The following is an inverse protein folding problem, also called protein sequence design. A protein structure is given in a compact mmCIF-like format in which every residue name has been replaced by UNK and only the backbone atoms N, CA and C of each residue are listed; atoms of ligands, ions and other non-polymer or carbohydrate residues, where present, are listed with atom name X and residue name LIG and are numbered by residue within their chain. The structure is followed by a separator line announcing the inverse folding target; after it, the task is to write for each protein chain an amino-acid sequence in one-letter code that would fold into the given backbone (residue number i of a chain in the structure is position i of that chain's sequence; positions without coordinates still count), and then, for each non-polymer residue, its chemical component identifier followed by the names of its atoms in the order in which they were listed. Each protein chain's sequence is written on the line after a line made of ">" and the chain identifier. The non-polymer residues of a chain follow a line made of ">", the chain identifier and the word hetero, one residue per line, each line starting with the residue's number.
data_IF_361092042890
#
_entry.id   IF_361092042890
#
_cell.length_a   1.000
_cell.length_b   1.000
_cell.length_c   1.000
_cell.angle_alpha   90.00
_cell.angle_beta   90.00
_cell.angle_gamma   90.00
#
_symmetry.space_group_name_H-M   'P 1'
#
loop_
_entity.id
_entity.type
_entity.pdbx_description
1 polymer ?
#
# COMPACT_ATOMS: atom_id res chain seq x y z
N UNK A 1 2.29 -25.91 11.64
CA UNK A 1 3.30 -25.22 11.77
C UNK A 1 2.69 -23.99 10.42
N UNK A 2 3.28 -23.16 10.53
CA UNK A 2 3.02 -21.77 9.92
C UNK A 2 3.57 -22.00 8.89
N UNK A 3 3.53 -21.92 6.81
CA UNK A 3 3.93 -21.93 6.23
C UNK A 3 4.03 -20.96 5.26
N UNK A 4 3.53 -19.97 5.80
CA UNK A 4 3.49 -18.44 4.77
C UNK A 4 2.75 -17.38 5.15
N UNK A 5 3.31 -16.35 4.52
CA UNK A 5 2.14 -15.07 4.51
C UNK A 5 1.56 -15.20 3.80
N UNK A 6 -0.18 -15.18 4.24
CA UNK A 6 -1.26 -14.91 3.23
C UNK A 6 -1.92 -13.79 2.93
N UNK A 7 -1.56 -12.85 4.42
CA UNK A 7 -2.05 -11.54 3.98
C UNK A 7 -1.88 -11.11 5.24
N UNK A 8 -1.32 -9.37 4.65
CA UNK A 8 -0.81 -8.32 5.58
C UNK A 8 -1.79 -7.54 5.76
N UNK A 9 -1.94 -6.61 6.91
CA UNK A 9 -3.18 -5.19 7.18
C UNK A 9 -2.33 -3.88 6.73
N UNK A 10 -2.56 -3.08 5.89
CA UNK A 10 -2.65 -1.87 5.81
C UNK A 10 -3.58 -1.24 5.85
N UNK A 11 -3.25 0.18 6.98
CA UNK A 11 -4.22 0.76 7.93
C UNK A 11 -4.36 2.15 6.32
N UNK A 12 -5.59 2.64 6.23
CA UNK A 12 -5.96 3.68 5.16
C UNK A 12 -6.59 4.62 6.07
N UNK A 13 -6.30 5.69 5.15
CA UNK A 13 -7.52 7.05 5.41
C UNK A 13 -8.79 6.59 5.20
N UNK A 14 -8.89 6.07 3.61
CA UNK A 14 -9.98 6.07 2.85
C UNK A 14 -10.07 4.40 2.33
N UNK A 15 -11.00 3.77 2.45
CA UNK A 15 -11.30 2.39 1.79
C UNK A 15 -11.34 2.64 0.35
N UNK A 16 -12.42 3.79 -0.05
CA UNK A 16 -13.02 3.79 -1.22
C UNK A 16 -11.22 4.42 -2.26
N UNK A 17 -10.85 5.47 -1.52
CA UNK A 17 -9.20 5.95 -2.49
C UNK A 17 -8.82 4.74 -2.18
N UNK A 18 -8.29 4.19 -1.04
CA UNK A 18 -6.89 3.14 -1.13
C UNK A 18 -7.71 2.00 -2.13
N UNK A 19 -8.89 1.52 -2.73
CA UNK A 19 -9.39 0.89 -3.77
C UNK A 19 -8.91 1.25 -5.26
N UNK A 20 -9.17 3.11 -5.66
CA UNK A 20 -8.75 3.42 -6.72
C UNK A 20 -7.56 3.72 -7.10
N UNK A 21 -6.53 3.96 -6.06
CA UNK A 21 -4.76 3.70 -5.85
C UNK A 21 -4.70 2.89 -6.63
N UNK A 22 -4.73 1.83 -5.44
CA UNK A 22 -4.39 0.43 -5.89
C UNK A 22 -4.77 -0.22 -6.97
N UNK A 23 -5.94 -0.34 -7.36
CA UNK A 23 -6.27 -1.13 -8.58
C UNK A 23 -6.55 -0.44 -9.22
N UNK A 24 -6.39 1.44 -10.15
CA UNK A 24 -6.72 1.53 -10.74
C UNK A 24 -5.31 2.87 -11.31
N UNK A 25 -4.55 2.80 -10.19
CA UNK A 25 -3.25 3.90 -10.55
C UNK A 25 -1.90 2.36 -10.56
N UNK A 26 -2.10 1.76 -9.34
CA UNK A 26 -1.03 0.88 -9.50
C UNK A 26 -1.43 -0.72 -9.98
N UNK A 27 -2.57 -0.81 -10.78
CA UNK A 27 -2.87 -2.10 -11.48
C UNK A 27 -3.05 -3.49 -10.38
N UNK A 28 -3.28 -3.06 -9.75
CA UNK A 28 -3.17 -4.43 -8.61
C UNK A 28 -5.18 -4.88 -8.80
N UNK A 29 -4.90 -6.26 -8.67
CA UNK A 29 -6.39 -6.56 -8.57
C UNK A 29 -7.02 -6.85 -6.99
N UNK A 30 -8.35 -6.24 -7.20
CA UNK A 30 -9.26 -6.47 -6.11
C UNK A 30 -9.51 -7.56 -6.12
N UNK A 31 -9.19 -8.41 -5.22
CA UNK A 31 -9.75 -9.69 -4.82
C UNK A 31 -11.02 -10.18 -4.05
N UNK A 32 -11.20 -9.39 -3.01
CA UNK A 32 -12.54 -9.23 -2.06
C UNK A 32 -13.06 -7.91 -2.11
N UNK A 33 -14.04 -7.53 -2.13
CA UNK A 33 -14.64 -6.25 -1.37
C UNK A 33 -16.22 -7.02 -1.41
N UNK A 34 -16.08 -7.16 0.25
CA UNK A 34 -16.98 -7.17 0.73
C UNK A 34 -17.48 -7.02 1.77
N UNK A 35 -19.13 -6.18 1.98
CA UNK A 35 -19.63 -5.52 3.02
C UNK A 35 -20.38 -6.53 3.70
N UNK A 36 -20.17 -7.07 5.05
CA UNK A 36 -21.04 -7.25 6.09
C UNK A 36 -22.37 -6.76 6.76
N UNK A 37 -22.73 -7.26 6.63
CA UNK A 37 -24.57 -7.45 7.32
C UNK A 37 -24.29 -5.90 8.00
N UNK A 38 -22.98 -6.10 9.73
CA UNK A 38 -22.38 -5.39 10.06
C UNK A 38 -22.14 -4.19 10.05
N UNK A 39 -21.70 -3.97 8.46
CA UNK A 39 -20.72 -2.97 8.28
C UNK A 39 -19.29 -2.72 7.96
N UNK A 40 -18.85 -3.91 8.33
CA UNK A 40 -17.56 -3.82 8.53
C UNK A 40 -17.52 -4.22 6.70
N UNK A 41 -16.23 -3.39 5.73
CA UNK A 41 -16.10 -3.88 4.59
C UNK A 41 -14.56 -4.52 4.66
N UNK A 42 -14.62 -5.87 4.20
CA UNK A 42 -13.31 -6.94 3.90
C UNK A 42 -13.14 -6.56 2.44
N UNK A 43 -11.99 -5.55 2.40
CA UNK A 43 -11.40 -4.95 1.10
C UNK A 43 -9.96 -5.44 1.06
N UNK A 44 -9.39 -6.45 -0.14
CA UNK A 44 -8.21 -7.16 -0.18
C UNK A 44 -7.77 -6.37 -1.65
N UNK A 45 -6.22 -6.55 -1.70
CA UNK A 45 -6.08 -5.82 -3.18
C UNK A 45 -4.49 -6.99 -3.24
N UNK A 46 -4.18 -7.50 -4.51
CA UNK A 46 -2.90 -8.46 -4.79
C UNK A 46 -2.81 -7.63 -6.00
N UNK A 47 -0.73 -7.77 -5.71
CA UNK A 47 0.16 -7.08 -6.59
C UNK A 47 0.38 -8.51 -8.32
N UNK A 48 0.08 -7.78 -9.38
CA UNK A 48 0.74 -8.49 -10.49
C UNK A 48 0.82 -10.47 -10.23
N UNK A 49 2.40 -9.85 -9.50
CA UNK A 49 3.18 -11.32 -9.63
C UNK A 49 3.15 -11.97 -8.80
N UNK A 50 2.39 -11.69 -7.38
CA UNK A 50 2.32 -12.16 -6.25
C UNK A 50 0.55 -12.13 -5.93
N UNK A 51 0.21 -12.92 -6.77
CA UNK A 51 -0.92 -13.88 -6.10
C UNK A 51 -1.63 -14.46 -4.97
N UNK A 52 -0.46 -14.79 -4.32
CA UNK A 52 -0.48 -15.67 -3.14
C UNK A 52 -0.49 -14.91 -1.96
N UNK A 53 -0.22 -13.01 -2.30
CA UNK A 53 -0.16 -12.51 -0.72
C UNK A 53 -1.27 -11.40 -1.00
N UNK A 54 -2.27 -11.31 -0.33
CA UNK A 54 -3.40 -10.59 -0.11
C UNK A 54 -2.90 -9.50 1.13
N UNK A 55 -3.44 -7.80 0.62
CA UNK A 55 -3.42 -6.71 0.78
C UNK A 55 -4.34 -6.59 1.71
N UNK A 56 -5.36 -6.28 2.96
CA UNK A 56 -6.11 -6.09 3.17
C UNK A 56 -6.10 -4.80 4.16
N UNK A 57 -6.76 -3.98 3.41
CA UNK A 57 -6.60 -2.24 3.34
C UNK A 57 -8.46 -1.94 4.24
N UNK A 58 -7.80 -1.54 5.15
CA UNK A 58 -8.34 -1.32 6.58
C UNK A 58 -8.56 0.24 6.67
N UNK A 59 -9.74 1.00 7.32
CA UNK A 59 -9.38 2.25 8.34
C UNK A 59 -9.14 1.52 9.53
N UNK A 60 -8.43 2.47 10.39
CA UNK A 60 -8.34 2.38 11.71
C UNK A 60 -9.67 2.74 12.54
N UNK A 61 -10.53 1.97 13.07
CA UNK A 61 -11.60 1.56 13.32
C UNK A 61 -11.53 0.88 15.19
N UNK A 62 -12.35 1.18 16.43
CA UNK A 62 -12.47 0.92 17.21
C UNK A 62 -12.84 -0.77 17.14
N UNK A 63 -12.13 -1.11 17.69
CA UNK A 63 -12.82 -2.93 17.60
C UNK A 63 -11.93 -3.92 19.03
N UNK A 64 -12.25 -4.92 18.49
CA UNK A 64 -10.81 -6.14 18.73
C UNK A 64 -9.68 -6.03 18.99
N UNK A 65 -9.49 -5.45 18.20
CA UNK A 65 -7.32 -5.06 18.34
C UNK A 65 -7.12 -3.16 17.75
N UNK A 66 -8.03 -2.77 18.57
CA UNK A 66 -7.69 -1.33 18.43
C UNK A 66 -8.88 -0.86 19.46
N UNK A 67 -7.95 -0.03 20.50
CA UNK A 67 -9.02 0.42 21.51
C UNK A 67 -9.18 2.38 20.58
N UNK A 68 -9.99 2.77 21.41
CA UNK A 68 -10.57 4.14 21.09
C UNK A 68 -8.90 5.15 20.83
N UNK A 69 -8.05 5.32 21.79
CA UNK A 69 -7.19 5.58 21.75
C UNK A 69 -5.57 5.51 20.59
N UNK A 70 -6.31 3.94 20.32
CA UNK A 70 -4.77 3.55 19.58
C UNK A 70 -5.57 3.95 18.06
N UNK A 71 -6.72 3.66 17.88
CA UNK A 71 -7.32 3.72 16.46
C UNK A 71 -7.15 5.09 16.12
N UNK A 72 -7.34 6.49 17.37
CA UNK A 72 -7.06 7.68 17.03
C UNK A 72 -5.23 7.90 16.43
N UNK A 73 -4.35 7.48 16.95
CA UNK A 73 -3.28 7.46 16.98
C UNK A 73 -2.72 7.22 15.85
N UNK A 74 -3.19 5.51 14.97
CA UNK A 74 -3.35 5.16 13.76
C UNK A 74 -3.86 6.15 12.82
N UNK A 75 -4.46 6.93 12.90
CA UNK A 75 -5.68 8.00 12.08
C UNK A 75 -4.65 9.36 12.12
N UNK A 76 -4.08 9.79 13.25
CA UNK A 76 -2.87 10.46 13.07
C UNK A 76 -1.87 10.85 12.47
N UNK A 77 -1.15 9.30 12.53
CA UNK A 77 0.18 8.73 11.42
C UNK A 77 0.04 8.76 10.13
N UNK A 78 -1.64 8.22 9.87
CA UNK A 78 -2.02 7.85 8.38
C UNK A 78 -1.90 9.52 7.94
N UNK A 79 -2.58 10.46 8.88
CA UNK A 79 -3.02 11.85 8.32
C UNK A 79 -1.73 12.34 8.14
N UNK A 80 -0.64 12.20 8.93
CA UNK A 80 1.06 12.89 8.57
C UNK A 80 1.68 12.54 7.50
N UNK A 81 0.95 11.32 6.99
CA UNK A 81 1.87 10.55 5.68
C UNK A 81 3.04 9.83 6.38
N UNK A 82 3.19 9.18 7.56
CA UNK A 82 4.80 9.42 7.68
C UNK A 82 5.07 7.29 7.82
N UNK A 83 3.95 6.85 7.89
CA UNK A 83 3.72 5.28 7.86
C UNK A 83 4.63 4.58 6.72
N UNK A 84 5.78 3.99 6.66
CA UNK A 84 6.42 3.78 5.82
C UNK A 84 5.85 1.61 5.61
N UNK A 85 4.98 1.60 4.61
CA UNK A 85 4.82 0.23 4.91
C UNK A 85 6.00 -1.01 4.19
N UNK A 86 6.29 -0.65 3.46
CA UNK A 86 7.46 -1.44 2.79
C UNK A 86 7.60 -1.09 1.57
N UNK A 87 8.39 -2.06 0.63
CA UNK A 87 8.40 -1.72 -0.68
C UNK A 87 8.17 -2.51 -1.84
N UNK A 88 7.95 -2.46 -2.64
CA UNK A 88 7.45 -2.99 -4.06
C UNK A 88 8.84 -3.07 -5.25
N UNK A 89 9.03 -4.11 -5.89
CA UNK A 89 9.84 -4.08 -6.42
C UNK A 89 9.15 -3.91 -8.34
N UNK A 90 9.88 -2.93 -8.76
CA UNK A 90 9.65 -2.92 -10.40
C UNK A 90 10.99 -3.45 -11.24
N UNK A 91 11.25 -3.85 -12.39
CA UNK A 91 11.98 -4.39 -13.10
C UNK A 91 12.72 -3.27 -14.42
N UNK A 92 12.15 -1.80 -13.87
CA UNK A 92 12.73 -0.60 -14.52
C UNK A 92 12.00 0.78 -13.21
N UNK A 93 12.44 1.02 -12.35
CA UNK A 93 12.13 2.11 -11.47
C UNK A 93 11.99 3.71 -11.98
N UNK A 94 12.86 3.77 -13.19
CA UNK A 94 12.61 5.46 -13.71
C UNK A 94 11.27 5.13 -14.57
N UNK A 95 10.79 4.29 -15.50
CA UNK A 95 9.92 3.81 -16.35
C UNK A 95 8.34 4.27 -14.96
N UNK A 96 8.83 3.39 -14.33
CA UNK A 96 7.59 2.95 -13.39
C UNK A 96 7.52 4.14 -12.71
N UNK A 97 8.41 5.17 -12.20
CA UNK A 97 8.26 6.67 -11.55
C UNK A 97 7.60 7.77 -13.06
N UNK A 98 8.08 7.85 -14.22
CA UNK A 98 7.44 8.28 -14.99
C UNK A 98 5.75 7.97 -15.18
N UNK A 99 5.49 6.90 -15.09
CA UNK A 99 4.55 5.93 -15.61
C UNK A 99 3.22 7.21 -14.44
N UNK A 100 3.43 6.45 -13.20
CA UNK A 100 2.42 6.79 -12.42
C UNK A 100 2.76 8.35 -11.86
N UNK A 101 3.87 9.16 -12.08
CA UNK A 101 3.25 10.86 -11.80
C UNK A 101 2.15 10.51 -13.13
N UNK A 102 2.63 10.19 -14.36
CA UNK A 102 1.61 11.09 -14.96
C UNK A 102 0.15 10.97 -14.75
N UNK A 103 0.00 9.21 -13.85
CA UNK A 103 -1.70 9.10 -13.25
C UNK A 103 -1.96 10.25 -12.02
N UNK A 104 -0.68 11.03 -11.97
CA UNK A 104 -0.64 11.61 -10.31
C UNK A 104 -0.40 10.75 -9.08
N UNK A 105 0.46 9.87 -9.52
CA UNK A 105 1.15 9.47 -7.92
C UNK A 105 2.11 10.29 -7.25
N UNK A 106 2.06 10.56 -6.04
CA UNK A 106 3.30 11.50 -5.51
C UNK A 106 4.43 11.01 -5.24
N UNK A 107 5.04 11.13 -5.08
CA UNK A 107 6.65 10.89 -4.87
C UNK A 107 7.69 11.82 -4.26
N UNK A 108 8.35 11.09 -3.22
CA UNK A 108 9.07 12.29 -2.50
C UNK A 108 10.28 12.67 -3.09
N UNK A 109 10.83 12.53 -3.98
CA UNK A 109 11.44 12.72 -5.15
C UNK A 109 11.95 11.76 -6.81
N UNK A 110 12.76 12.07 -7.45
CA UNK A 110 12.84 11.40 -8.41
C UNK A 110 13.65 10.28 -7.90
N UNK A 111 13.58 8.97 -8.89
CA UNK A 111 14.61 8.04 -8.72
C UNK A 111 15.67 8.47 -8.48
N UNK A 112 16.72 7.56 -7.40
CA UNK A 112 17.72 7.46 -6.38
C UNK A 112 18.71 6.21 -7.03
N UNK A 113 19.97 6.48 -7.28
CA UNK A 113 20.55 5.09 -7.15
C UNK A 113 21.33 4.91 -5.83
N UNK A 114 21.39 3.84 -5.22
CA UNK A 114 21.57 3.32 -4.08
C UNK A 114 22.51 1.95 -4.21
N UNK A 115 23.29 1.78 -2.88
CA UNK A 115 23.68 0.23 -3.24
C UNK A 115 23.24 -1.03 -3.51
N UNK A 116 21.45 -1.10 -2.76
CA UNK A 116 21.03 -2.32 -3.28
C UNK A 116 20.41 -2.12 -4.81
N UNK A 117 20.24 -0.74 -5.50
CA UNK A 117 19.19 -0.75 -6.70
C UNK A 117 18.82 0.93 -6.93
N UNK A 118 18.06 0.74 -8.02
CA UNK A 118 17.82 1.95 -7.98
C UNK A 118 16.20 2.37 -7.58
N UNK A 119 15.84 3.35 -6.26
CA UNK A 119 14.51 3.50 -5.73
C UNK A 119 14.15 4.76 -5.86
N UNK A 120 12.57 5.14 -5.94
CA UNK A 120 11.75 6.02 -5.37
C UNK A 120 10.82 5.88 -4.40
N UNK A 121 10.76 6.70 -3.72
CA UNK A 121 9.54 6.67 -2.65
C UNK A 121 8.31 7.32 -2.56
N UNK A 122 7.42 6.33 -3.38
CA UNK A 122 6.16 6.24 -3.46
C UNK A 122 4.85 6.25 -2.20
N UNK A 123 4.14 7.85 -2.31
CA UNK A 123 3.03 7.73 -1.75
C UNK A 123 1.91 7.30 -2.05
N UNK A 124 0.88 6.41 -1.26
CA UNK A 124 -0.29 5.93 -1.67
C UNK A 124 -1.41 7.25 -1.52
N UNK A 125 -1.51 7.99 -1.19
CA UNK A 125 -2.39 8.99 -1.05
C UNK A 125 -3.59 9.27 0.42
N UNK A 126 -3.25 7.48 0.77
CA UNK A 126 -3.59 7.39 2.00
C UNK A 126 -3.46 6.77 3.37
N UNK A 127 -1.98 7.63 3.16
CA UNK A 127 -1.84 7.72 4.94
C UNK A 127 -0.07 7.09 4.26
N UNK A 128 0.37 6.75 3.50
CA UNK A 128 1.43 5.47 3.81
C UNK A 128 2.46 5.85 2.49
N UNK A 129 3.64 5.56 2.40
CA UNK A 129 4.64 5.31 1.53
C UNK A 129 5.26 4.10 0.91
N UNK A 130 5.74 3.93 0.13
CA UNK A 130 6.08 2.70 0.01
C UNK A 130 8.15 2.76 -0.74
N UNK A 131 9.05 2.31 -0.88
CA UNK A 131 9.86 1.89 -1.54
C UNK A 131 9.55 1.53 -3.04
N UNK A 132 10.11 2.33 -3.86
CA UNK A 132 9.43 1.17 -5.21
C UNK A 132 11.49 1.58 -5.90
N UNK A 133 11.43 -0.12 -5.53
CA UNK A 133 13.05 -0.66 -6.17
C UNK A 133 13.15 -1.72 -7.32
N UNK A 134 14.29 -0.72 -7.99
CA UNK A 134 14.57 -2.11 -9.19
C UNK A 134 16.23 -2.54 -8.64
N UNK A 135 15.86 -3.45 -8.33
CA UNK A 135 17.51 -4.17 -7.69
C UNK A 135 18.15 -4.55 -8.50
N UNK A 136 19.54 -4.52 -7.85
CA UNK A 136 21.02 -4.43 -8.73
C UNK A 136 20.90 -5.63 -9.67
N UNK A 137 21.05 -6.12 -10.87
CA UNK A 137 21.74 -7.40 -11.33
C UNK A 137 22.92 -8.37 -10.63
N UNK A 138 22.45 -9.35 -10.41
CA UNK A 138 23.44 -10.34 -9.31
C UNK A 138 24.17 -10.38 -10.57
#
# INVERSE_FOLDING_TARGET
>A
MITKLSHVTLFVTSQDAAKDFYVNKLGFTARTDHTMDNGFRWLTVVAPDQPDLEIVLLEPKEGPMLDTESAAAVRLLLKKGVLGAGAFETPDCKKTYETLKAKGVQFAGAPEERFYGTEAIMRDGVGNWFSVTQQKPH
#
